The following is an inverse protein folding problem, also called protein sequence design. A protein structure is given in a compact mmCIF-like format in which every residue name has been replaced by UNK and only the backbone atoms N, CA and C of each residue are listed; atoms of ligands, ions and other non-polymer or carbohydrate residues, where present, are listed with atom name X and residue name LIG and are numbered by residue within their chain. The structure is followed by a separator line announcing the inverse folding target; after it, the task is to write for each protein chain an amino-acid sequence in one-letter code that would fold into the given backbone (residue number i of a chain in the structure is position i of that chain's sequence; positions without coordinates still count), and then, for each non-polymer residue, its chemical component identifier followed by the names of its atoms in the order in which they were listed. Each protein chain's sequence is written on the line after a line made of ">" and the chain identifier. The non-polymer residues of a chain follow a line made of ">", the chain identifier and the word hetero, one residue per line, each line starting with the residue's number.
data_IF_050744184155
#
_entry.id   IF_050744184155
#
_cell.length_a   1.000
_cell.length_b   1.000
_cell.length_c   1.000
_cell.angle_alpha   90.00
_cell.angle_beta   90.00
_cell.angle_gamma   90.00
#
_symmetry.space_group_name_H-M   'P 1'
#
loop_
_entity.id
_entity.type
_entity.pdbx_description
1 polymer ?
#
# COMPACT_ATOMS: atom_id res chain seq x y z
N UNK A 1 -17.99 -62.82 -40.76
CA UNK A 1 -16.98 -61.95 -40.26
C UNK A 1 -17.32 -60.55 -40.28
N UNK A 2 -17.94 -59.63 -39.47
CA UNK A 2 -18.15 -58.23 -39.33
C UNK A 2 -16.89 -57.64 -38.02
N UNK A 3 -16.00 -56.57 -39.50
CA UNK A 3 -15.09 -56.00 -38.87
C UNK A 3 -15.42 -54.36 -38.22
N UNK A 4 -15.69 -54.18 -37.12
CA UNK A 4 -16.32 -53.18 -36.90
C UNK A 4 -14.41 -52.44 -36.49
N UNK A 5 -14.61 -50.81 -37.31
CA UNK A 5 -13.85 -49.86 -37.20
C UNK A 5 -14.35 -48.70 -35.99
N UNK A 6 -13.39 -48.64 -35.07
CA UNK A 6 -13.83 -47.89 -33.89
C UNK A 6 -13.02 -46.66 -34.56
N UNK A 7 -13.32 -45.48 -34.64
CA UNK A 7 -13.23 -44.12 -35.45
C UNK A 7 -13.22 -43.75 -33.58
N UNK A 8 -11.60 -43.32 -33.42
CA UNK A 8 -11.05 -42.68 -32.18
C UNK A 8 -11.15 -40.67 -32.50
N UNK A 9 -12.09 -40.00 -31.95
CA UNK A 9 -12.16 -39.11 -32.01
C UNK A 9 -11.01 -38.20 -31.57
N UNK A 10 -10.05 -37.76 -31.95
CA UNK A 10 -9.05 -36.71 -30.59
C UNK A 10 -9.25 -35.51 -30.29
N UNK A 11 -10.11 -35.12 -29.46
CA UNK A 11 -10.68 -33.94 -28.67
C UNK A 11 -8.89 -32.94 -28.86
N UNK A 12 -8.77 -32.31 -29.67
CA UNK A 12 -7.79 -31.19 -29.42
C UNK A 12 -7.94 -30.10 -28.37
N UNK A 13 -7.53 -30.19 -26.82
CA UNK A 13 -7.51 -28.83 -26.54
C UNK A 13 -6.86 -28.20 -27.15
N UNK A 14 -6.98 -26.81 -27.70
CA UNK A 14 -6.79 -25.49 -28.06
C UNK A 14 -6.29 -24.67 -26.60
N UNK A 15 -5.09 -24.78 -26.33
CA UNK A 15 -4.62 -23.76 -25.34
C UNK A 15 -4.59 -22.68 -25.92
N UNK A 16 -5.53 -21.21 -25.53
CA UNK A 16 -5.30 -20.04 -25.92
C UNK A 16 -4.04 -19.56 -25.25
N UNK A 17 -2.72 -19.63 -25.66
CA UNK A 17 -2.18 -18.81 -24.74
C UNK A 17 -2.46 -17.41 -24.87
N UNK A 18 -3.42 -16.58 -24.19
CA UNK A 18 -3.43 -15.71 -24.20
C UNK A 18 -1.89 -14.95 -23.59
N UNK A 19 -1.43 -13.67 -24.59
CA UNK A 19 -0.19 -13.32 -24.60
C UNK A 19 -0.51 -12.30 -23.42
N UNK A 20 0.09 -12.12 -21.78
CA UNK A 20 0.33 -11.52 -21.35
C UNK A 20 0.95 -10.27 -21.74
N UNK A 21 -0.01 -9.25 -21.85
CA UNK A 21 0.54 -7.84 -22.41
C UNK A 21 1.64 -6.84 -21.00
N UNK A 22 3.11 -6.99 -21.63
CA UNK A 22 4.19 -6.30 -20.88
C UNK A 22 3.51 -5.18 -19.84
N UNK A 23 3.31 -5.17 -19.11
CA UNK A 23 3.32 -3.69 -18.28
C UNK A 23 3.92 -3.34 -18.76
N UNK A 24 3.43 -1.46 -18.81
CA UNK A 24 4.94 -0.75 -19.51
C UNK A 24 5.20 0.08 -17.80
N UNK A 25 6.59 0.39 -18.25
CA UNK A 25 7.47 1.11 -17.37
C UNK A 25 6.88 2.08 -16.99
N UNK A 26 6.98 2.55 -15.53
CA UNK A 26 6.33 3.91 -15.11
C UNK A 26 7.88 4.77 -14.65
N UNK A 27 8.05 5.44 -14.89
CA UNK A 27 9.00 6.71 -14.44
C UNK A 27 8.22 8.02 -14.24
N UNK A 28 8.37 8.07 -13.08
CA UNK A 28 7.88 9.65 -12.78
C UNK A 28 8.64 10.83 -11.90
N UNK A 29 9.05 12.25 -12.16
CA UNK A 29 9.68 12.99 -11.37
C UNK A 29 9.04 13.36 -10.32
N UNK A 30 9.51 13.83 -9.45
CA UNK A 30 8.87 14.05 -8.13
C UNK A 30 7.62 15.37 -8.39
N UNK A 31 8.23 16.06 -9.33
CA UNK A 31 7.45 17.11 -9.51
C UNK A 31 6.49 16.76 -10.84
N UNK A 32 6.20 15.34 -11.46
CA UNK A 32 4.68 14.92 -12.05
C UNK A 32 3.70 13.96 -10.79
N UNK A 33 4.31 14.18 -9.59
CA UNK A 33 3.45 13.51 -8.80
C UNK A 33 2.23 14.67 -8.16
N UNK A 34 0.76 13.72 -8.66
CA UNK A 34 -0.41 14.35 -8.39
C UNK A 34 -0.89 14.42 -7.04
N UNK A 35 -0.74 14.80 -6.35
CA UNK A 35 -1.13 15.22 -4.85
C UNK A 35 -2.52 15.61 -4.74
N UNK A 36 -3.63 14.46 -4.37
CA UNK A 36 -4.99 14.52 -3.93
C UNK A 36 -4.89 14.37 -1.80
N UNK A 37 -5.47 14.88 -1.89
CA UNK A 37 -6.81 14.46 -0.20
C UNK A 37 -6.81 13.24 -0.36
N UNK A 38 -5.81 12.47 0.80
CA UNK A 38 -6.25 10.96 1.15
C UNK A 38 -7.81 10.98 1.79
N UNK A 39 -8.39 10.09 1.44
CA UNK A 39 -9.81 9.66 1.96
C UNK A 39 -9.72 9.26 3.59
N UNK A 40 -8.73 8.31 3.66
CA UNK A 40 -8.55 7.57 5.00
C UNK A 40 -8.16 8.13 6.07
N UNK A 41 -7.33 9.62 5.64
CA UNK A 41 -7.09 10.31 6.90
C UNK A 41 -6.84 11.69 6.40
N UNK A 42 -7.76 12.36 7.09
CA UNK A 42 -8.17 13.41 7.18
C UNK A 42 -6.70 14.86 7.59
N UNK A 43 -6.40 15.20 6.71
CA UNK A 43 -5.78 16.80 6.48
C UNK A 43 -4.15 15.92 5.85
N UNK A 44 -3.82 14.50 5.39
CA UNK A 44 -2.98 14.21 4.84
C UNK A 44 -3.38 14.29 3.37
N UNK A 45 -2.18 13.95 2.29
CA UNK A 45 -2.47 13.58 0.88
C UNK A 45 -1.73 12.51 0.57
N UNK A 46 -2.30 12.02 -0.45
CA UNK A 46 -1.42 11.05 -1.67
C UNK A 46 -0.86 11.03 -2.78
N UNK A 47 -0.44 10.33 -3.31
CA UNK A 47 -0.02 10.27 -4.76
C UNK A 47 0.13 9.11 -5.11
N UNK A 48 -1.46 8.67 -5.75
CA UNK A 48 -1.19 6.52 -6.20
C UNK A 48 -0.21 6.61 -7.59
N UNK A 49 0.74 6.09 -7.23
CA UNK A 49 1.34 5.86 -8.21
C UNK A 49 1.10 4.26 -8.94
N UNK A 50 0.15 3.13 -8.37
CA UNK A 50 -0.22 1.87 -8.89
C UNK A 50 -1.78 1.30 -8.06
N UNK A 51 -2.31 0.73 -8.65
CA UNK A 51 -3.13 0.04 -7.93
C UNK A 51 -4.69 0.48 -7.79
N UNK A 52 -5.19 0.56 -7.09
CA UNK A 52 -6.76 1.45 -6.32
C UNK A 52 -6.84 1.03 -5.15
N UNK A 53 -6.53 2.51 -3.99
CA UNK A 53 -6.69 2.41 -2.77
C UNK A 53 -8.08 2.13 -1.89
N UNK A 54 -9.07 2.43 -2.89
CA UNK A 54 -10.45 2.16 -2.55
C UNK A 54 -10.96 0.40 -2.87
N UNK A 55 -10.05 -0.30 -3.59
CA UNK A 55 -10.53 -1.49 -3.87
C UNK A 55 -9.67 -2.77 -3.94
N UNK A 56 -8.41 -2.41 -3.46
CA UNK A 56 -7.52 -3.39 -3.69
C UNK A 56 -6.12 -2.73 -3.35
N UNK A 57 -4.95 -3.71 -3.76
CA UNK A 57 -3.46 -3.48 -3.25
C UNK A 57 -3.16 -2.27 -4.09
N UNK A 58 -2.14 -1.30 -3.51
CA UNK A 58 -1.71 -0.11 -4.46
C UNK A 58 -0.22 0.24 -3.23
N UNK A 59 0.48 1.34 -4.42
CA UNK A 59 1.52 1.73 -3.89
C UNK A 59 1.21 3.35 -3.80
N UNK A 60 1.79 4.04 -3.25
CA UNK A 60 1.39 5.72 -3.00
C UNK A 60 2.16 5.87 -2.50
N UNK A 61 2.23 7.76 -2.31
CA UNK A 61 3.26 8.39 -1.80
C UNK A 61 2.20 8.76 -0.72
N UNK A 62 2.53 9.17 0.42
CA UNK A 62 1.67 9.95 1.18
C UNK A 62 2.29 10.88 1.69
N UNK A 63 1.35 12.12 2.29
CA UNK A 63 2.25 13.17 2.87
C UNK A 63 1.51 13.63 4.24
N UNK A 64 2.11 14.01 5.21
CA UNK A 64 1.84 14.00 6.50
C UNK A 64 2.17 15.52 7.14
N UNK A 65 1.27 16.64 7.45
CA UNK A 65 1.77 17.90 7.81
C UNK A 65 2.14 17.50 8.91
N UNK A 66 3.78 18.28 9.30
CA UNK A 66 4.41 18.35 10.50
C UNK A 66 3.84 18.98 11.43
N UNK A 67 3.74 18.13 12.56
CA UNK A 67 2.95 18.24 14.20
C UNK A 67 1.57 17.43 14.24
N UNK A 68 1.92 16.59 12.82
CA UNK A 68 0.39 15.97 12.98
C UNK A 68 0.62 14.51 13.89
N UNK A 69 0.01 14.10 14.70
CA UNK A 69 -0.43 12.88 15.30
C UNK A 69 -1.49 12.05 14.84
N UNK A 70 -1.22 11.29 14.27
CA UNK A 70 -2.41 10.17 13.83
C UNK A 70 -2.79 9.36 14.86
N UNK A 71 -2.30 8.95 16.18
CA UNK A 71 -3.35 8.40 17.29
C UNK A 71 -2.68 6.84 16.93
N UNK A 72 -3.31 6.06 18.08
CA UNK A 72 -2.90 4.72 18.11
C UNK A 72 -4.50 4.26 16.43
N UNK A 73 -3.94 3.43 15.81
CA UNK A 73 -4.89 2.94 14.92
C UNK A 73 -4.57 1.66 14.38
N UNK A 74 -5.26 0.97 13.54
CA UNK A 74 -4.92 -0.26 12.91
C UNK A 74 -5.33 -0.09 11.22
N UNK A 75 -4.59 -0.74 10.61
CA UNK A 75 -5.01 -0.98 9.17
C UNK A 75 -5.97 -2.50 8.96
N UNK A 76 -6.78 -2.87 8.20
CA UNK A 76 -6.85 -4.47 7.71
C UNK A 76 -5.59 -4.90 7.10
N UNK A 77 -4.91 -4.55 5.91
CA UNK A 77 -4.05 -5.10 5.30
C UNK A 77 -2.54 -4.89 6.10
N UNK A 78 -1.58 -5.42 5.50
CA UNK A 78 -0.09 -5.39 5.61
C UNK A 78 0.23 -4.44 4.96
N UNK A 79 1.27 -3.78 5.24
CA UNK A 79 1.53 -2.40 4.72
C UNK A 79 2.95 -2.33 5.12
N UNK A 80 3.72 -1.52 4.39
CA UNK A 80 4.98 -1.18 4.05
C UNK A 80 5.40 0.35 3.61
N UNK A 81 6.26 1.29 4.42
CA UNK A 81 6.57 2.48 4.48
C UNK A 81 8.04 2.22 4.48
N UNK A 82 8.52 3.40 3.65
CA UNK A 82 9.96 4.09 3.45
C UNK A 82 10.07 5.39 4.09
N UNK A 83 10.35 6.10 4.79
CA UNK A 83 10.53 7.68 5.18
C UNK A 83 11.42 8.09 3.97
N UNK A 84 10.79 8.95 3.18
CA UNK A 84 11.76 9.62 2.51
C UNK A 84 11.61 11.14 3.37
N UNK A 85 11.16 11.67 3.65
CA UNK A 85 11.51 13.30 4.39
C UNK A 85 10.85 13.40 5.43
N UNK A 86 10.73 14.36 6.48
CA UNK A 86 10.63 14.46 7.80
C UNK A 86 11.07 13.49 8.82
N UNK A 87 10.61 13.87 10.17
CA UNK A 87 10.63 12.56 11.07
C UNK A 87 9.51 12.00 11.74
N UNK A 88 9.22 10.63 11.92
CA UNK A 88 8.06 10.30 12.47
C UNK A 88 8.59 9.58 13.79
N UNK A 89 7.58 10.04 14.94
CA UNK A 89 7.99 9.19 15.88
C UNK A 89 6.88 8.05 15.82
N UNK A 90 7.34 7.02 15.68
CA UNK A 90 6.30 5.33 15.50
C UNK A 90 6.62 4.56 16.73
N UNK A 91 5.02 3.92 17.23
CA UNK A 91 5.18 2.59 17.96
C UNK A 91 4.44 1.85 17.40
N UNK A 92 4.73 0.48 17.73
CA UNK A 92 3.36 -0.50 18.03
C UNK A 92 2.86 -0.05 19.35
N UNK A 93 1.83 -0.77 19.56
CA UNK A 93 1.35 -0.86 21.27
C UNK A 93 2.12 -1.89 22.21
N UNK A 94 2.30 -0.94 23.31
CA UNK A 94 3.16 -1.60 24.18
C UNK A 94 4.80 -1.53 23.96
N UNK A 95 5.00 -0.99 22.73
CA UNK A 95 6.36 -0.76 22.05
C UNK A 95 6.98 0.90 22.76
N UNK A 96 7.98 0.88 23.00
CA UNK A 96 8.71 2.00 23.01
C UNK A 96 9.00 3.20 21.53
N UNK A 97 8.39 4.01 21.64
CA UNK A 97 8.57 5.33 20.53
C UNK A 97 9.76 4.89 19.89
N UNK A 98 10.21 5.03 18.58
CA UNK A 98 11.26 5.05 17.64
C UNK A 98 11.62 6.53 16.89
N UNK A 99 12.35 7.12 16.51
CA UNK A 99 12.41 8.12 15.78
C UNK A 99 13.11 7.58 14.68
N UNK A 100 12.03 7.83 13.46
CA UNK A 100 12.48 7.58 12.13
C UNK A 100 12.74 8.69 11.09
N UNK A 101 13.99 8.55 10.64
CA UNK A 101 14.24 9.93 9.44
C UNK A 101 14.36 8.86 8.08
N UNK A 102 14.53 9.65 7.30
CA UNK A 102 14.53 9.71 5.65
C UNK A 102 15.36 8.67 5.73
N UNK A 103 15.04 7.56 4.92
CA UNK A 103 15.43 5.82 4.54
C UNK A 103 14.91 4.76 5.45
N UNK A 104 14.84 5.90 6.86
CA UNK A 104 14.01 4.29 7.91
C UNK A 104 12.35 3.74 7.32
N UNK A 105 12.70 2.56 7.74
CA UNK A 105 11.36 1.47 6.94
C UNK A 105 10.85 0.95 8.29
N UNK A 106 9.37 0.86 7.56
CA UNK A 106 8.66 0.00 8.84
C UNK A 106 7.67 -0.93 8.25
N UNK A 107 7.62 -2.18 8.40
CA UNK A 107 6.78 -3.10 8.32
C UNK A 107 5.48 -3.19 9.08
N UNK A 108 4.08 -2.96 8.73
CA UNK A 108 2.57 -3.14 9.52
C UNK A 108 2.22 -4.00 9.23
N UNK A 109 1.97 -5.51 10.17
CA UNK A 109 1.35 -6.18 9.68
C UNK A 109 0.02 -6.14 9.96
N UNK A 110 -1.46 -6.57 9.07
CA UNK A 110 -2.49 -6.23 9.08
C UNK A 110 -3.48 -6.44 10.81
N UNK A 111 -4.29 -5.59 10.90
CA UNK A 111 -4.78 -5.43 12.52
C UNK A 111 -3.50 -5.18 13.68
N UNK A 112 -2.14 -4.70 12.90
CA UNK A 112 -1.37 -4.27 14.56
C UNK A 112 -1.29 -2.96 14.64
N UNK A 113 -1.95 -2.60 16.14
CA UNK A 113 -1.89 -1.40 16.62
C UNK A 113 -1.00 -0.39 16.70
N UNK A 114 -0.84 0.81 16.09
CA UNK A 114 0.21 1.06 15.64
C UNK A 114 -0.08 2.81 16.30
N UNK A 115 1.12 3.78 16.75
CA UNK A 115 0.96 5.33 16.31
C UNK A 115 1.95 5.67 15.92
N UNK A 116 1.63 6.70 14.98
CA UNK A 116 2.67 7.48 14.16
C UNK A 116 2.32 9.12 14.18
N UNK A 117 3.35 9.73 15.23
CA UNK A 117 3.31 11.24 14.57
C UNK A 117 4.24 12.23 13.83
N UNK A 118 4.38 13.08 13.03
CA UNK A 118 5.19 13.78 11.77
C UNK A 118 5.77 14.61 12.78
N UNK A 119 7.04 14.79 13.20
CA UNK A 119 7.08 15.36 13.88
C UNK A 119 6.92 17.22 13.50
N UNK A 120 6.90 17.98 14.16
CA UNK A 120 6.68 19.95 13.85
C UNK A 120 8.45 19.96 12.96
N UNK A 121 7.81 20.77 12.29
CA UNK A 121 9.30 21.36 11.27
C UNK A 121 8.81 21.13 10.03
N UNK A 122 8.77 20.18 9.73
CA UNK A 122 8.55 19.32 8.22
C UNK A 122 7.72 18.50 7.91
N UNK A 123 7.09 18.44 6.88
CA UNK A 123 6.05 17.31 6.09
C UNK A 123 6.75 16.11 6.51
N UNK A 124 5.99 14.89 6.81
CA UNK A 124 6.81 13.83 6.56
C UNK A 124 6.16 13.42 4.90
N UNK A 125 6.91 12.49 4.80
CA UNK A 125 6.70 12.02 3.04
C UNK A 125 7.20 10.67 2.93
N UNK A 126 6.30 10.09 2.62
CA UNK A 126 6.70 8.49 2.73
C UNK A 126 6.12 7.66 1.55
N UNK A 127 6.87 6.66 1.24
CA UNK A 127 6.39 5.40 -0.27
C UNK A 127 5.37 4.46 0.95
N UNK A 128 4.63 4.01 0.71
CA UNK A 128 3.65 2.96 1.67
C UNK A 128 3.29 2.11 -0.02
N UNK A 129 3.18 0.57 0.57
CA UNK A 129 2.43 -0.28 -0.07
C UNK A 129 1.86 -0.80 0.43
N UNK A 130 0.60 -1.04 0.13
CA UNK A 130 -0.35 -2.10 0.77
C UNK A 130 -0.58 -3.45 -0.47
N UNK A 131 -1.17 -4.51 0.70
CA UNK A 131 -1.98 -5.99 -0.16
C UNK A 131 -2.75 -5.57 -0.06
N UNK A 132 -3.58 -4.32 0.17
CA UNK A 132 -5.12 -4.27 -0.19
C UNK A 132 -6.03 -3.14 -0.02
N UNK A 133 -7.06 -2.54 0.14
CA UNK A 133 -7.81 -1.36 0.14
C UNK A 133 -7.16 -0.50 1.50
N UNK A 134 -7.16 0.41 1.16
CA UNK A 134 -6.41 1.48 2.09
C UNK A 134 -7.81 1.53 2.87
N UNK A 135 -7.38 1.54 4.60
CA UNK A 135 -8.50 1.99 5.18
C UNK A 135 -7.70 2.70 6.74
N UNK A 136 -8.16 3.47 7.53
CA UNK A 136 -7.40 3.87 8.98
C UNK A 136 -8.69 3.57 10.18
N UNK A 137 -8.62 2.67 11.07
CA UNK A 137 -9.20 2.10 12.12
C UNK A 137 -8.68 2.51 13.31
N UNK A 138 -9.12 4.00 14.09
CA UNK A 138 -8.26 4.38 15.34
C UNK A 138 -8.97 2.88 16.11
N UNK A 139 -7.95 3.47 17.48
CA UNK A 139 -8.12 2.42 18.30
C UNK A 139 -8.70 3.38 19.35
N UNK A 140 -9.58 3.08 20.23
CA UNK A 140 -10.49 3.73 21.29
C UNK A 140 -10.00 2.88 22.16
N UNK A 141 -9.05 3.27 23.44
CA UNK A 141 -8.82 2.92 24.81
C UNK A 141 -10.43 2.66 25.58
N UNK A 142 -10.61 1.26 25.85
CA UNK A 142 -11.90 1.28 26.87
C UNK A 142 -11.43 1.44 28.08
#
# INVERSE_FOLDING_TARGET
>A
MKRAFALAVIVGLAFAAGALAAEKGLASAASELKWTDNPAMKGAQQSVLWGDPAKGAYGSFKKIPGGTALGMHTHAHDQKAILISGTLEFNFEGEAKKELGAGSYVSIPGGAPHDATCKAGADCVYFEESVGAADFKPVTKK
#
